data_IF_382423771976
#
_entry.id   IF_382423771976
#
_cell.length_a   1.000
_cell.length_b   1.000
_cell.length_c   1.000
_cell.angle_alpha   90.00
_cell.angle_beta   90.00
_cell.angle_gamma   90.00
#
_symmetry.space_group_name_H-M   'P 1'
#
loop_
_entity.id
_entity.type
_entity.pdbx_description
1 polymer ?
#
# COMPACT_ATOMS: atom_id res chain seq x y z
N UNK A 1 8.85 6.22 12.87
CA UNK A 1 7.80 6.39 12.18
C UNK A 1 7.70 5.49 10.75
N UNK A 2 9.06 5.62 10.48
CA UNK A 2 9.08 4.09 9.32
C UNK A 2 8.89 2.90 9.70
N UNK A 3 8.92 2.91 10.93
CA UNK A 3 8.21 1.25 10.99
C UNK A 3 7.13 0.85 11.61
N UNK A 4 5.99 2.62 11.77
CA UNK A 4 4.90 2.97 11.30
C UNK A 4 4.29 1.95 10.06
N UNK A 5 5.23 2.71 8.89
CA UNK A 5 4.87 2.73 7.59
C UNK A 5 5.32 1.31 7.08
N UNK A 6 6.23 0.84 7.17
CA UNK A 6 6.48 -0.68 6.88
C UNK A 6 5.05 -1.65 7.61
N UNK A 7 4.92 -1.37 8.20
CA UNK A 7 3.46 -2.44 9.37
C UNK A 7 2.36 -2.27 9.03
N UNK A 8 2.00 -0.65 8.13
CA UNK A 8 0.89 -0.87 8.18
C UNK A 8 0.62 -1.17 6.54
N UNK A 9 1.64 -1.04 5.58
CA UNK A 9 2.16 -1.80 3.93
C UNK A 9 1.41 -3.13 4.28
N UNK A 10 2.57 -3.73 5.21
CA UNK A 10 2.87 -5.26 5.41
C UNK A 10 1.22 -5.65 5.53
N UNK A 11 0.53 -5.09 6.56
CA UNK A 11 -0.47 -5.64 7.00
C UNK A 11 -1.86 -5.72 5.96
N UNK A 12 -1.56 -4.39 5.05
CA UNK A 12 -2.76 -4.35 4.35
C UNK A 12 -2.48 -5.53 3.18
N UNK A 13 -0.91 -5.40 2.79
CA UNK A 13 -1.08 -6.44 2.15
C UNK A 13 -1.18 -8.07 1.82
N UNK A 14 -0.70 -8.39 3.17
CA UNK A 14 -1.13 -9.22 3.81
C UNK A 14 -2.50 -9.33 3.92
N UNK A 15 -3.41 -8.72 4.12
CA UNK A 15 -5.01 -8.52 4.44
C UNK A 15 -6.14 -8.57 3.15
N UNK A 16 -5.05 -8.19 1.94
CA UNK A 16 -5.84 -8.45 0.77
C UNK A 16 -5.12 -9.17 -0.75
N UNK A 17 -3.57 -9.81 -0.17
CA UNK A 17 -3.43 -10.63 -0.65
C UNK A 17 -4.10 -12.13 -0.66
N UNK A 18 -4.09 -12.46 -2.45
CA UNK A 18 -4.61 -13.70 -2.79
C UNK A 18 -3.74 -14.86 -2.57
N UNK A 19 -2.37 -14.60 -3.01
CA UNK A 19 -1.16 -15.96 -3.00
C UNK A 19 0.34 -14.57 -2.47
N UNK A 20 1.62 -14.99 -3.16
CA UNK A 20 2.72 -14.69 -2.93
C UNK A 20 3.21 -13.03 -2.64
N UNK A 21 3.63 -12.61 -1.84
CA UNK A 21 3.47 -10.99 -1.77
C UNK A 21 5.02 -10.97 -1.98
N UNK A 22 5.16 -9.90 -2.92
CA UNK A 22 6.42 -9.82 -3.42
C UNK A 22 7.19 -8.11 -2.76
N UNK A 23 8.14 -8.41 -2.46
CA UNK A 23 9.18 -7.18 -1.23
C UNK A 23 10.12 -6.90 -2.35
N UNK A 24 10.58 -5.50 -2.29
CA UNK A 24 11.76 -5.38 -3.18
C UNK A 24 12.41 -4.20 -2.37
N UNK A 25 13.74 -4.08 -1.93
CA UNK A 25 14.49 -2.95 -1.35
C UNK A 25 15.16 -2.58 -2.40
N UNK A 26 15.37 -1.03 -2.59
CA UNK A 26 16.41 -0.65 -3.53
C UNK A 26 16.79 0.39 -3.07
N UNK A 27 18.46 0.87 -3.12
CA UNK A 27 18.54 2.44 -2.96
C UNK A 27 19.04 2.90 -4.56
N UNK A 28 18.76 4.17 -4.89
CA UNK A 28 19.13 4.74 -5.87
C UNK A 28 19.57 6.15 -5.54
N UNK A 29 20.62 6.70 -5.79
CA UNK A 29 20.87 8.26 -5.81
C UNK A 29 20.28 9.00 -4.28
N UNK A 30 20.73 8.34 -3.05
CA UNK A 30 20.70 8.61 -2.22
C UNK A 30 19.20 8.30 -1.14
N UNK A 31 18.04 7.43 -2.20
CA UNK A 31 17.02 7.75 -1.72
C UNK A 31 16.62 6.25 -1.83
N UNK A 32 16.07 5.79 -0.69
CA UNK A 32 15.85 4.12 -0.29
C UNK A 32 13.94 3.92 -1.05
N UNK A 33 13.96 2.60 -1.74
CA UNK A 33 12.80 2.66 -2.48
C UNK A 33 12.68 1.45 -2.08
N UNK A 34 11.21 1.34 -1.52
CA UNK A 34 10.63 0.11 -1.47
C UNK A 34 9.28 -0.31 -2.20
N UNK A 35 9.44 -1.14 -2.91
CA UNK A 35 8.34 -1.97 -3.29
C UNK A 35 7.41 -3.31 -3.02
N UNK A 36 6.54 -2.96 -2.94
CA UNK A 36 5.44 -3.83 -2.02
C UNK A 36 4.13 -4.07 -3.38
N UNK A 37 4.58 -5.89 -3.71
CA UNK A 37 3.29 -5.96 -4.87
C UNK A 37 2.71 -7.10 -4.67
N UNK A 38 1.71 -7.24 -4.05
CA UNK A 38 0.70 -8.19 -3.59
C UNK A 38 -0.29 -8.70 -5.18
N UNK A 39 -0.66 -9.74 -5.47
CA UNK A 39 -1.72 -10.03 -6.23
C UNK A 39 -3.43 -10.09 -6.07
N UNK A 40 -4.22 -10.01 -6.36
CA UNK A 40 -5.14 -9.60 -5.85
C UNK A 40 -6.15 -10.30 -6.60
N UNK A 41 -7.61 -10.45 -6.10
CA UNK A 41 -8.97 -11.77 -6.77
C UNK A 41 -9.38 -10.60 -8.21
N UNK A 42 -9.62 -11.54 -9.01
CA UNK A 42 -10.07 -10.81 -10.15
C UNK A 42 -10.64 -9.71 -10.36
N UNK A 43 -11.86 -10.23 -9.07
CA UNK A 43 -12.81 -9.18 -8.76
C UNK A 43 -12.94 -7.93 -8.37
N UNK A 44 -11.44 -8.27 -8.17
CA UNK A 44 -11.39 -6.38 -7.12
C UNK A 44 -10.98 -5.49 -7.89
N UNK A 45 -11.45 -4.13 -7.95
CA UNK A 45 -11.31 -3.28 -8.78
C UNK A 45 -11.07 -1.75 -7.19
N UNK A 46 -9.87 -1.10 -7.92
CA UNK A 46 -8.94 -0.09 -6.92
C UNK A 46 -8.78 0.65 -7.43
N UNK A 47 -9.68 1.88 -7.11
CA UNK A 47 -9.09 3.08 -7.25
C UNK A 47 -7.94 3.81 -6.73
N UNK A 48 -6.82 3.53 -7.95
CA UNK A 48 -5.58 4.10 -6.95
C UNK A 48 -5.35 5.19 -6.78
N UNK A 49 -5.93 6.16 -7.14
CA UNK A 49 -5.92 7.75 -7.11
C UNK A 49 -6.54 7.96 -5.78
N UNK A 50 -7.45 6.76 -5.22
CA UNK A 50 -7.99 7.22 -3.83
C UNK A 50 -7.70 6.00 -2.93
N UNK A 51 -6.68 5.38 -3.00
CA UNK A 51 -6.41 4.30 -2.36
C UNK A 51 -5.57 4.59 -1.10
N UNK A 52 -5.20 5.89 -0.97
CA UNK A 52 -4.64 6.88 0.32
C UNK A 52 -5.80 7.71 1.00
N UNK A 53 -7.00 7.62 0.54
CA UNK A 53 -7.69 8.55 0.92
C UNK A 53 -8.20 7.53 2.11
N UNK A 54 -8.70 8.77 3.41
CA UNK A 54 -9.66 8.01 4.87
C UNK A 54 -10.75 7.01 4.29
N UNK A 55 -10.66 6.16 4.42
CA UNK A 55 -11.99 5.33 4.89
C UNK A 55 -12.35 4.32 3.36
N UNK A 56 -11.50 4.33 2.50
CA UNK A 56 -11.51 3.73 1.17
C UNK A 56 -10.95 2.63 1.38
N UNK A 57 -11.74 2.06 0.93
CA UNK A 57 -10.93 -0.11 1.46
C UNK A 57 -11.25 -0.78 0.35
N UNK A 58 -11.52 -0.08 -0.87
CA UNK A 58 -11.94 -0.60 -2.36
C UNK A 58 -12.61 -2.49 -2.17
N UNK A 59 -12.97 -2.80 -1.29
CA UNK A 59 -13.69 -3.32 -0.75
C UNK A 59 -15.27 -2.90 -0.63
N UNK A 60 -16.07 -3.45 -0.72
CA UNK A 60 -17.55 -3.03 -0.23
C UNK A 60 -17.81 -3.66 0.98
N UNK A 61 -17.37 -4.69 1.50
CA UNK A 61 -17.97 -5.85 2.12
C UNK A 61 -17.85 -5.49 3.85
N UNK A 62 -16.49 -4.86 3.99
CA UNK A 62 -15.61 -4.17 5.33
C UNK A 62 -15.93 -5.02 6.07
N UNK A 63 -15.93 -6.85 5.88
CA UNK A 63 -16.05 -7.37 6.80
C UNK A 63 -14.64 -7.55 7.67
N UNK A 64 -13.69 -7.20 7.34
CA UNK A 64 -12.51 -7.41 8.51
C UNK A 64 -12.16 -6.36 9.32
N UNK A 65 -13.12 -5.88 9.93
CA UNK A 65 -12.47 -4.54 10.76
C UNK A 65 -12.01 -3.70 9.89
N UNK A 66 -11.79 -3.44 8.73
CA UNK A 66 -11.08 -2.46 8.09
C UNK A 66 -11.52 -1.27 8.26
N UNK A 67 -10.98 -0.16 8.64
CA UNK A 67 -11.47 1.19 8.88
C UNK A 67 -11.19 2.08 7.37
N UNK A 68 -10.19 1.53 6.61
CA UNK A 68 -9.77 2.64 5.35
C UNK A 68 -8.41 3.53 5.99
N UNK A 69 -8.35 3.65 7.31
CA UNK A 69 -6.97 4.55 7.62
C UNK A 69 -5.74 4.14 7.84
N UNK A 70 -5.74 2.76 7.62
CA UNK A 70 -4.15 2.31 7.26
C UNK A 70 -3.53 3.07 6.25
N UNK A 71 -3.58 2.99 5.21
CA UNK A 71 -3.12 3.58 3.99
C UNK A 71 -3.59 5.06 4.17
N UNK A 72 -4.06 5.70 4.80
CA UNK A 72 -4.30 7.03 5.21
C UNK A 72 -3.10 7.72 5.71
N UNK A 73 -2.55 6.74 7.01
CA UNK A 73 -1.87 6.94 7.79
C UNK A 73 -0.80 7.31 7.36
N UNK A 74 -0.45 6.14 6.23
CA UNK A 74 1.30 5.72 5.84
C UNK A 74 1.39 7.57 4.75
N UNK A 75 0.33 7.62 4.31
CA UNK A 75 0.19 8.55 3.54
C UNK A 75 1.21 9.74 4.01
N UNK A 76 0.33 10.13 5.28
CA UNK A 76 0.74 11.31 6.19
C UNK A 76 2.24 10.93 6.64
N UNK A 77 2.31 10.04 7.04
CA UNK A 77 3.43 9.79 7.74
C UNK A 77 4.68 9.90 6.95
N UNK A 78 4.71 9.08 4.98
CA UNK A 78 5.36 9.53 3.94
C UNK A 78 5.67 11.51 4.21
N UNK A 79 4.80 12.13 4.08
CA UNK A 79 4.47 13.34 3.80
C UNK A 79 5.59 13.82 4.71
N UNK A 80 5.34 13.62 6.08
CA UNK A 80 6.30 14.42 6.99
C UNK A 80 7.56 14.12 7.10
N UNK A 81 7.67 12.73 6.33
CA UNK A 81 9.38 12.53 6.38
C UNK A 81 9.43 12.99 5.14
N UNK A 82 9.29 13.71 4.42
CA UNK A 82 9.85 14.22 2.87
C UNK A 82 9.82 13.12 1.72
N UNK A 83 9.25 12.18 2.02
CA UNK A 83 9.47 11.18 0.72
C UNK A 83 8.13 10.72 0.12
N UNK A 84 8.12 9.82 -0.92
CA UNK A 84 6.45 9.97 -1.54
C UNK A 84 6.22 8.56 -1.94
N UNK A 85 5.00 8.44 -1.77
CA UNK A 85 4.29 7.00 -2.50
C UNK A 85 3.53 6.97 -3.48
N UNK A 86 3.56 5.96 -4.28
CA UNK A 86 3.03 6.26 -5.21
C UNK A 86 1.49 4.50 -4.86
N UNK A 87 0.89 4.48 -6.17
CA UNK A 87 0.04 3.09 -5.76
C UNK A 87 -0.25 2.93 -7.46
N UNK A 88 0.01 1.66 -8.04
CA UNK A 88 -0.45 1.04 -8.98
C UNK A 88 -0.85 -0.19 -9.23
N UNK A 89 -2.42 -0.69 -10.22
CA UNK A 89 -2.71 -1.77 -10.59
C UNK A 89 -2.35 -1.96 -11.59
N UNK A 90 -1.07 -3.30 -12.06
CA UNK A 90 -0.97 -4.40 -12.96
C UNK A 90 -1.73 -5.45 -12.98
N UNK A 91 -2.31 -5.99 -14.25
CA UNK A 91 -2.93 -7.09 -14.05
C UNK A 91 -4.03 -7.22 -12.77
N UNK A 92 -3.63 -8.31 -11.95
CA UNK A 92 -4.66 -8.32 -10.61
C UNK A 92 -3.40 -8.26 -9.37
N UNK A 93 -2.39 -7.33 -9.94
CA UNK A 93 -1.59 -7.11 -8.37
C UNK A 93 -1.54 -5.67 -8.36
N UNK A 94 -1.66 -5.62 -7.16
CA UNK A 94 -1.18 -3.84 -6.39
C UNK A 94 0.08 -3.94 -6.46
N UNK A 95 0.65 -2.81 -6.66
CA UNK A 95 1.95 -2.28 -6.38
C UNK A 95 1.86 -1.02 -5.91
N UNK A 96 2.78 -0.94 -4.43
CA UNK A 96 2.65 0.35 -4.15
C UNK A 96 4.26 0.31 -3.51
N UNK A 97 4.88 1.78 -4.16
CA UNK A 97 5.90 2.39 -4.25
C UNK A 97 6.79 3.17 -3.51
N UNK A 98 7.30 2.97 -2.20
CA UNK A 98 7.52 4.28 -1.16
C UNK A 98 8.91 4.65 -1.67
N UNK A 99 9.07 5.82 -1.97
CA UNK A 99 10.30 6.53 -1.88
C UNK A 99 10.73 7.17 -0.85
N UNK A 100 11.96 6.79 -0.13
CA UNK A 100 12.16 7.70 1.43
C UNK A 100 13.68 8.58 0.65
#
# INVERSE_FOLDING_TARGET
MVERILQNLLTNAIKYSVGTIKITLMEKENNIIFTIENPMSDSSEIDCNRLFDRFYTGDKSRHNGSTGLGLAVVKTLVAILGGNIVAKQHANSLIITLEL
#
